data_IF_650674428507
#
_entry.id   IF_650674428507
#
_cell.length_a   1.000
_cell.length_b   1.000
_cell.length_c   1.000
_cell.angle_alpha   90.00
_cell.angle_beta   90.00
_cell.angle_gamma   90.00
#
_symmetry.space_group_name_H-M   'P 1'
#
loop_
_entity.id
_entity.type
_entity.pdbx_description
1 polymer ?
#
# COMPACT_ATOMS: atom_id res chain seq x y z
N UNK A 1 -17.79 32.63 9.58
CA UNK A 1 -16.85 32.78 9.57
C UNK A 1 -15.35 31.89 10.21
N UNK A 2 -15.28 32.56 11.40
CA UNK A 2 -13.91 31.44 12.71
C UNK A 2 -14.35 30.26 12.51
N UNK A 3 -15.59 29.79 13.00
CA UNK A 3 -15.89 28.65 12.73
C UNK A 3 -15.52 27.57 11.74
N UNK A 4 -15.51 28.67 10.09
CA UNK A 4 -14.89 27.41 8.95
C UNK A 4 -13.50 27.54 8.84
N UNK A 5 -12.94 28.76 9.54
CA UNK A 5 -11.33 28.87 9.14
C UNK A 5 -10.92 28.05 10.68
N UNK A 6 -11.53 27.74 11.54
CA UNK A 6 -11.06 26.52 12.85
C UNK A 6 -11.11 25.04 12.30
N UNK A 7 -12.58 24.52 11.05
CA UNK A 7 -12.54 23.52 10.67
C UNK A 7 -11.84 23.12 9.30
N UNK A 8 -11.71 24.42 8.83
CA UNK A 8 -9.67 24.18 7.37
C UNK A 8 -8.58 23.92 8.22
N UNK A 9 -8.32 24.42 9.40
CA UNK A 9 -7.20 24.36 10.33
C UNK A 9 -7.24 23.04 10.83
N UNK A 10 -8.13 22.57 11.53
CA UNK A 10 -8.05 21.26 12.28
C UNK A 10 -7.53 20.35 10.92
N UNK A 11 -8.88 20.18 9.68
CA UNK A 11 -8.30 19.20 8.54
C UNK A 11 -7.10 19.27 8.10
N UNK A 12 -6.52 20.65 8.00
CA UNK A 12 -5.04 20.96 7.63
C UNK A 12 -4.25 20.31 8.32
N UNK A 13 -4.41 20.66 9.86
CA UNK A 13 -3.34 19.85 10.55
C UNK A 13 -3.43 18.63 10.84
N UNK A 14 -4.18 17.97 10.60
CA UNK A 14 -5.08 16.14 10.85
C UNK A 14 -4.44 15.89 9.50
N UNK A 15 -4.27 16.14 8.10
CA UNK A 15 -3.72 16.00 6.94
C UNK A 15 -2.33 16.18 6.89
N UNK A 16 -1.56 16.70 7.71
CA UNK A 16 -0.03 16.98 7.66
C UNK A 16 0.41 15.94 8.57
N UNK A 17 -0.82 15.93 9.76
CA UNK A 17 0.06 14.91 10.92
C UNK A 17 0.12 13.29 10.38
N UNK A 18 -1.01 13.06 9.40
CA UNK A 18 -0.83 11.69 8.49
C UNK A 18 0.40 11.31 7.38
N UNK A 19 0.46 12.71 6.66
CA UNK A 19 1.32 12.45 5.98
C UNK A 19 2.98 12.60 6.98
N UNK A 20 3.37 13.07 8.06
CA UNK A 20 4.24 12.82 8.75
C UNK A 20 4.44 11.32 9.58
N UNK A 21 3.48 11.10 9.88
CA UNK A 21 2.95 10.01 10.32
C UNK A 21 3.82 8.58 9.29
N UNK A 22 3.30 8.44 8.53
CA UNK A 22 3.21 7.67 7.18
C UNK A 22 5.01 7.72 6.99
N UNK A 23 5.43 8.50 6.86
CA UNK A 23 7.07 8.77 6.30
C UNK A 23 7.90 8.37 7.18
N UNK A 24 7.70 8.38 8.63
CA UNK A 24 8.08 8.01 10.08
C UNK A 24 8.00 6.15 10.27
N UNK A 25 7.03 5.89 9.90
CA UNK A 25 6.63 4.23 9.41
C UNK A 25 7.21 3.67 8.74
N UNK A 26 7.74 4.22 7.34
CA UNK A 26 8.00 3.53 6.26
C UNK A 26 9.94 3.70 6.73
N UNK A 27 10.06 4.72 7.13
CA UNK A 27 11.85 4.73 7.94
C UNK A 27 11.79 3.92 9.02
N UNK A 28 11.02 3.72 9.88
CA UNK A 28 11.34 3.09 10.77
C UNK A 28 11.00 1.71 10.28
N UNK A 29 10.78 1.03 9.33
CA UNK A 29 10.90 -0.53 8.82
C UNK A 29 11.38 -1.08 8.51
N UNK A 30 11.84 -0.26 7.05
CA UNK A 30 13.71 -0.13 6.42
C UNK A 30 14.74 0.11 7.64
N UNK A 31 14.75 0.49 8.56
CA UNK A 31 15.91 0.63 9.48
C UNK A 31 15.51 -0.69 10.49
N UNK A 32 14.25 -1.14 10.91
CA UNK A 32 14.42 -2.51 11.60
C UNK A 32 14.80 -3.86 10.82
N UNK A 33 14.48 -3.76 9.29
CA UNK A 33 14.73 -4.52 8.69
C UNK A 33 16.48 -5.02 8.43
N UNK A 34 17.30 -3.65 8.29
CA UNK A 34 18.31 -3.25 8.19
C UNK A 34 18.88 -3.92 9.44
N UNK A 35 19.19 -3.13 10.81
CA UNK A 35 20.03 -2.88 12.01
C UNK A 35 18.83 -3.70 12.84
N UNK A 36 17.94 -4.67 12.93
CA UNK A 36 16.95 -5.31 14.06
C UNK A 36 17.18 -6.65 13.22
N UNK A 37 16.76 -7.34 14.79
CA UNK A 37 15.97 -9.23 15.09
C UNK A 37 15.03 -9.10 14.12
N UNK A 38 14.56 -8.82 13.10
CA UNK A 38 13.19 -9.27 12.59
C UNK A 38 12.41 -10.15 13.42
N UNK A 39 13.16 -11.47 13.79
CA UNK A 39 12.34 -12.68 14.41
C UNK A 39 12.00 -12.18 15.36
N UNK A 40 12.59 -11.96 16.30
CA UNK A 40 12.43 -11.04 17.66
C UNK A 40 11.33 -10.29 18.35
N UNK A 41 11.52 -9.46 17.12
CA UNK A 41 10.61 -8.01 16.95
C UNK A 41 9.26 -8.41 16.79
N UNK A 42 9.12 -9.25 15.62
CA UNK A 42 7.43 -9.48 15.08
C UNK A 42 6.92 -10.68 16.37
N UNK A 43 7.83 -11.43 17.39
CA UNK A 43 7.21 -12.10 18.61
C UNK A 43 7.08 -11.13 19.73
N UNK A 44 7.54 -9.93 19.60
CA UNK A 44 7.24 -9.19 20.97
C UNK A 44 6.07 -8.31 20.85
N UNK A 45 5.52 -8.20 21.84
CA UNK A 45 4.31 -7.84 22.03
C UNK A 45 4.79 -6.45 22.71
N UNK A 46 4.56 -4.84 21.87
CA UNK A 46 4.41 -3.54 22.29
C UNK A 46 3.74 -2.98 22.11
N UNK A 47 2.67 -2.46 23.87
CA UNK A 47 1.61 -1.53 23.89
C UNK A 47 1.92 -0.42 23.55
N UNK A 48 3.00 0.50 23.49
CA UNK A 48 3.29 1.77 22.89
C UNK A 48 4.68 1.85 22.00
N UNK A 49 4.64 2.90 21.85
CA UNK A 49 6.03 3.76 20.93
C UNK A 49 6.88 2.86 22.47
N UNK A 50 6.74 3.80 23.37
CA UNK A 50 7.42 3.58 24.69
C UNK A 50 8.05 2.31 24.59
N UNK A 51 6.80 1.76 25.00
CA UNK A 51 7.58 0.07 25.37
C UNK A 51 8.52 -0.48 24.76
N UNK A 52 8.05 -0.23 23.14
CA UNK A 52 8.89 -0.66 21.76
C UNK A 52 10.02 0.36 22.24
N UNK A 53 10.94 1.30 22.37
CA UNK A 53 12.06 2.16 22.34
C UNK A 53 12.35 1.27 24.02
N UNK A 54 11.74 0.84 24.82
CA UNK A 54 12.23 0.53 26.27
C UNK A 54 12.68 -1.07 26.15
N UNK A 55 12.50 -2.42 24.71
CA UNK A 55 12.72 -3.26 24.66
C UNK A 55 13.61 -3.09 23.66
N UNK A 56 13.43 -2.39 22.72
CA UNK A 56 15.01 -2.37 21.89
C UNK A 56 15.85 -2.21 22.53
N UNK A 57 16.18 -1.16 23.21
CA UNK A 57 17.59 -0.82 24.25
C UNK A 57 17.64 -2.55 24.95
N UNK A 58 16.91 -2.96 26.32
CA UNK A 58 17.02 -3.27 27.27
C UNK A 58 17.50 -5.01 26.90
N UNK A 59 16.96 -5.36 25.85
CA UNK A 59 16.89 -6.60 25.17
C UNK A 59 17.97 -6.65 23.61
N UNK A 60 18.34 -5.68 23.59
CA UNK A 60 18.99 -5.47 21.93
C UNK A 60 18.77 -5.84 21.04
N UNK A 61 17.78 -5.71 20.70
CA UNK A 61 16.59 -5.99 19.43
C UNK A 61 17.35 -5.57 18.10
N UNK A 62 18.01 -4.46 18.30
CA UNK A 62 18.84 -3.84 17.31
C UNK A 62 19.74 -3.56 17.10
N UNK A 63 21.00 -3.28 16.38
CA UNK A 63 21.96 -2.63 16.63
C UNK A 63 22.31 -0.98 17.09
N UNK A 64 22.98 -1.03 17.82
CA UNK A 64 23.04 1.05 18.00
C UNK A 64 22.29 1.92 17.27
N UNK A 65 20.85 2.63 17.63
CA UNK A 65 20.37 3.49 16.90
C UNK A 65 20.21 4.71 17.68
N UNK A 66 20.44 5.92 16.92
CA UNK A 66 20.23 7.22 17.07
C UNK A 66 18.65 7.40 18.06
N UNK A 67 18.79 8.25 18.52
CA UNK A 67 17.35 8.44 19.04
C UNK A 67 16.32 8.99 18.29
N UNK A 68 16.32 9.61 16.71
CA UNK A 68 15.52 9.38 15.76
C UNK A 68 15.14 8.32 14.80
N UNK A 69 16.34 7.19 14.74
CA UNK A 69 15.82 6.05 14.37
C UNK A 69 15.00 4.70 15.25
N UNK A 70 15.58 5.13 16.47
CA UNK A 70 14.75 4.67 17.85
C UNK A 70 13.56 4.91 17.51
N UNK A 71 13.14 6.33 17.90
CA UNK A 71 12.06 6.70 17.17
C UNK A 71 11.14 6.15 16.65
N UNK A 72 12.09 6.50 14.78
CA UNK A 72 11.04 5.87 14.18
C UNK A 72 10.81 3.95 13.94
N UNK A 73 11.76 3.22 14.66
CA UNK A 73 11.37 1.99 14.64
C UNK A 73 9.99 1.78 15.85
N UNK A 74 10.16 2.39 16.88
CA UNK A 74 9.48 1.93 17.74
C UNK A 74 7.68 2.43 17.07
N UNK A 75 7.40 3.53 16.74
CA UNK A 75 6.70 4.07 15.74
C UNK A 75 6.16 3.06 14.99
N UNK A 76 6.84 2.57 14.06
CA UNK A 76 6.97 1.66 13.24
C UNK A 76 5.89 0.01 13.97
N UNK A 77 6.91 -0.37 14.75
CA UNK A 77 6.36 -1.45 15.51
C UNK A 77 4.84 -1.37 16.43
N UNK A 78 4.64 -0.19 16.61
CA UNK A 78 3.30 -0.04 17.49
C UNK A 78 2.51 0.25 16.54
N UNK A 79 2.66 0.67 15.44
CA UNK A 79 1.62 0.63 14.09
C UNK A 79 1.72 -0.82 13.66
N UNK A 80 1.88 -1.85 14.31
CA UNK A 80 1.73 -3.64 13.81
C UNK A 80 1.11 -4.20 14.75
N UNK A 81 0.56 -3.84 16.10
CA UNK A 81 -0.62 -3.79 16.84
C UNK A 81 -2.08 -3.64 16.54
N UNK A 82 -2.55 -2.39 15.38
CA UNK A 82 -3.23 -2.17 14.68
C UNK A 82 -3.84 -2.79 13.63
N UNK A 83 -3.01 -4.33 13.54
CA UNK A 83 -3.31 -5.27 12.49
C UNK A 83 -4.37 -5.93 12.38
N UNK A 84 -4.93 -6.51 13.84
CA UNK A 84 -5.98 -6.92 13.96
C UNK A 84 -7.26 -6.92 13.46
N UNK A 85 -7.47 -5.36 13.06
CA UNK A 85 -8.51 -4.88 12.40
C UNK A 85 -8.33 -4.30 11.16
N UNK A 86 -7.12 -4.54 10.68
CA UNK A 86 -6.38 -4.23 9.33
C UNK A 86 -7.21 -5.06 7.91
N UNK A 87 -7.90 -4.16 7.29
CA UNK A 87 -8.14 -4.93 5.59
C UNK A 87 -6.89 -5.58 5.43
N UNK A 88 -7.64 -7.26 5.36
CA UNK A 88 -6.51 -8.38 4.83
C UNK A 88 -6.10 -8.25 3.68
N UNK A 89 -5.12 -8.87 3.18
CA UNK A 89 -4.84 -8.97 2.16
C UNK A 89 -5.92 -9.55 1.22
N UNK A 90 -6.32 -9.45 -0.34
CA UNK A 90 -7.02 -9.77 -1.41
C UNK A 90 -7.21 -11.71 -1.00
N UNK A 91 -8.81 -12.37 -0.63
CA UNK A 91 -7.97 -13.23 -0.55
C UNK A 91 -8.57 -13.95 -1.76
N UNK A 92 -7.98 -14.68 -2.52
CA UNK A 92 -7.66 -15.29 -3.95
C UNK A 92 -7.63 -16.58 -3.76
N UNK A 93 -8.75 -17.08 -4.46
CA UNK A 93 -8.98 -18.85 -4.78
C UNK A 93 -7.83 -19.14 -5.43
N UNK A 94 -7.22 -20.31 -5.02
CA UNK A 94 -6.08 -21.16 -5.95
C UNK A 94 -6.13 -20.94 -7.36
N UNK A 95 -7.45 -21.37 -7.80
CA UNK A 95 -7.89 -22.10 -8.84
C UNK A 95 -8.53 -20.27 -9.79
N UNK A 96 -8.70 -19.27 -9.26
CA UNK A 96 -8.50 -18.23 -10.28
C UNK A 96 -7.77 -17.22 -10.75
N UNK A 97 -8.34 -17.24 -12.34
CA UNK A 97 -7.30 -17.00 -13.48
C UNK A 97 -7.59 -15.75 -13.36
N UNK A 98 -6.76 -14.84 -13.68
CA UNK A 98 -6.74 -13.48 -14.76
C UNK A 98 -7.88 -13.58 -16.16
N UNK A 99 -8.95 -12.79 -16.21
CA UNK A 99 -9.51 -13.12 -17.32
C UNK A 99 -9.03 -12.41 -18.66
N UNK A 100 -8.01 -11.59 -18.19
CA UNK A 100 -7.21 -11.23 -19.36
C UNK A 100 -5.87 -11.79 -19.55
N UNK A 101 -4.81 -11.89 -18.96
CA UNK A 101 -3.86 -13.32 -19.10
C UNK A 101 -3.82 -14.46 -19.18
N UNK A 102 -4.74 -15.03 -18.30
CA UNK A 102 -4.82 -16.00 -18.08
C UNK A 102 -3.95 -16.95 -16.56
N UNK A 103 -3.52 -16.15 -16.26
CA UNK A 103 -2.23 -16.53 -15.12
C UNK A 103 -3.26 -16.89 -14.22
N UNK A 104 -2.89 -17.79 -12.86
CA UNK A 104 -3.21 -18.08 -12.00
C UNK A 104 -2.85 -16.75 -11.12
N UNK A 105 -3.64 -16.49 -10.40
CA UNK A 105 -3.49 -14.68 -9.66
C UNK A 105 -2.99 -15.23 -7.90
N UNK A 106 -3.20 -16.84 -8.19
CA UNK A 106 -2.89 -16.87 -6.34
C UNK A 106 -1.46 -17.15 -6.45
N UNK A 107 -0.73 -16.99 -7.27
CA UNK A 107 1.08 -16.66 -7.46
C UNK A 107 1.54 -15.44 -7.65
N UNK A 108 0.44 -14.75 -7.44
CA UNK A 108 0.95 -13.20 -7.71
C UNK A 108 0.36 -12.42 -6.34
N UNK A 109 0.42 -12.39 -5.18
CA UNK A 109 -0.33 -11.88 -4.17
C UNK A 109 0.20 -11.06 -3.94
N UNK A 110 0.90 -10.18 -4.27
CA UNK A 110 1.69 -8.87 -3.94
C UNK A 110 0.75 -8.11 -5.09
N UNK A 111 0.25 -8.38 -6.11
CA UNK A 111 -0.40 -7.47 -7.27
C UNK A 111 -1.88 -7.98 -7.88
N UNK A 112 -2.21 -9.34 -7.03
CA UNK A 112 -3.81 -9.35 -7.04
C UNK A 112 -4.35 -8.28 -6.82
N UNK A 113 -5.45 -7.86 -7.75
CA UNK A 113 -6.69 -6.82 -7.64
C UNK A 113 -8.19 -7.89 -7.30
N UNK A 114 -9.41 -7.30 -6.92
CA UNK A 114 -10.46 -7.78 -7.19
C UNK A 114 -11.38 -7.15 -7.64
N UNK A 115 -12.35 -7.35 -8.78
CA UNK A 115 -13.46 -6.67 -8.82
C UNK A 115 -14.91 -7.03 -8.91
N UNK A 116 -15.73 -6.42 -8.34
CA UNK A 116 -17.25 -7.59 -8.54
C UNK A 116 -18.66 -6.86 -9.07
N UNK A 117 -18.82 -7.62 -9.53
CA UNK A 117 -20.03 -6.57 -11.03
C UNK A 117 -21.06 -6.95 -9.87
N UNK A 118 -22.34 -6.55 -10.65
CA UNK A 118 -23.49 -5.78 -9.79
C UNK A 118 -24.32 -6.95 -9.37
N UNK A 119 -24.19 -8.51 -10.11
CA UNK A 119 -24.41 -9.35 -9.65
C UNK A 119 -24.18 -10.33 -8.52
N UNK A 120 -22.95 -9.75 -8.11
CA UNK A 120 -22.01 -10.68 -6.94
C UNK A 120 -20.80 -11.01 -7.23
N UNK A 121 -20.94 -11.20 -8.92
CA UNK A 121 -19.59 -12.48 -9.63
C UNK A 121 -17.98 -11.35 -8.97
N UNK A 122 -17.43 -12.18 -7.95
CA UNK A 122 -16.06 -11.68 -8.25
C UNK A 122 -14.69 -12.16 -9.29
N UNK A 123 -14.55 -11.46 -9.69
CA UNK A 123 -13.38 -11.37 -10.30
C UNK A 123 -12.00 -10.93 -10.17
N UNK A 124 -10.67 -11.74 -11.01
CA UNK A 124 -8.93 -11.36 -9.69
C UNK A 124 -8.32 -11.36 -10.52
N UNK A 125 -7.74 -10.44 -10.99
CA UNK A 125 -6.79 -9.79 -11.77
C UNK A 125 -5.27 -10.16 -11.01
N UNK A 126 -4.19 -10.44 -11.78
CA UNK A 126 -2.86 -10.58 -11.61
C UNK A 126 -2.04 -9.19 -11.51
N UNK A 127 -2.62 -7.77 -11.75
CA UNK A 127 -2.15 -6.87 -11.57
C UNK A 127 -3.29 -5.45 -11.98
N UNK A 128 -2.84 -4.37 -12.09
CA UNK A 128 -3.52 -3.18 -11.94
C UNK A 128 -3.88 -3.17 -13.65
N UNK A 129 -3.13 -3.04 -13.77
CA UNK A 129 -3.06 -3.02 -15.74
C UNK A 129 -3.58 -3.75 -16.21
N UNK A 130 -4.27 -5.31 -15.84
CA UNK A 130 -5.09 -6.33 -16.38
C UNK A 130 -6.49 -5.86 -15.99
N UNK A 131 -6.33 -5.58 -14.71
CA UNK A 131 -7.76 -5.22 -14.14
C UNK A 131 -8.49 -3.72 -14.57
N UNK A 132 -7.55 -3.17 -15.12
CA UNK A 132 -8.02 -1.69 -15.97
C UNK A 132 -8.41 -2.32 -17.60
N UNK A 133 -7.24 -2.77 -18.18
CA UNK A 133 -8.18 -3.20 -19.50
C UNK A 133 -9.46 -3.90 -19.54
N UNK A 134 -9.72 -4.80 -18.36
CA UNK A 134 -10.99 -5.17 -17.99
C UNK A 134 -11.90 -4.40 -18.03
N UNK A 135 -11.58 -3.31 -17.18
CA UNK A 135 -12.51 -2.33 -16.46
C UNK A 135 -12.95 -1.64 -18.26
N UNK A 136 -11.88 -1.42 -18.98
CA UNK A 136 -12.17 -0.49 -19.87
C UNK A 136 -13.05 -1.12 -21.11
N UNK A 137 -12.78 -2.41 -21.27
CA UNK A 137 -13.29 -3.42 -21.90
C UNK A 137 -15.00 -3.31 -21.58
N UNK A 138 -15.10 -3.21 -20.47
CA UNK A 138 -16.54 -3.40 -19.76
C UNK A 138 -16.96 -2.07 -19.46
N UNK A 139 -17.14 -0.92 -19.79
CA UNK A 139 -17.44 0.33 -19.75
C UNK A 139 -19.13 0.53 -19.09
N UNK A 140 -19.52 -0.84 -19.61
CA UNK A 140 -21.47 -0.71 -19.18
C UNK A 140 -21.55 -0.91 -18.45
N UNK A 141 -20.48 -1.83 -17.32
CA UNK A 141 -20.40 -2.45 -16.35
C UNK A 141 -20.21 -1.81 -15.45
N UNK A 142 -21.59 -1.79 -14.16
CA UNK A 142 -20.82 -1.36 -12.66
C UNK A 142 -20.33 -2.16 -11.92
N UNK A 143 -19.10 -1.52 -11.54
CA UNK A 143 -17.92 -2.71 -10.26
C UNK A 143 -18.35 -2.19 -9.11
N UNK A 144 -17.91 -3.02 -8.49
CA UNK A 144 -18.06 -2.20 -7.00
C UNK A 144 -18.24 -3.77 -5.50
N UNK A 145 -17.44 -3.78 -5.34
CA UNK A 145 -15.99 -2.89 -4.70
C UNK A 145 -15.45 -3.26 -5.75
N UNK A 146 -14.45 -2.34 -6.12
CA UNK A 146 -13.10 -2.63 -6.86
C UNK A 146 -11.64 -2.17 -5.93
N UNK A 147 -10.96 -3.22 -5.75
CA UNK A 147 -10.11 -3.50 -4.61
C UNK A 147 -8.17 -3.79 -4.87
N UNK A 148 -7.82 -3.27 -4.63
CA UNK A 148 -5.92 -3.74 -5.17
C UNK A 148 -5.59 -3.94 -3.51
N UNK A 149 -4.50 -4.01 -3.86
CA UNK A 149 -3.43 -4.33 -2.76
C UNK A 149 -2.50 -3.06 -2.44
N UNK A 150 -2.29 -2.79 -1.49
CA UNK A 150 -0.79 -1.32 -1.10
C UNK A 150 0.20 -2.10 -1.40
N UNK A 151 1.28 -1.54 -2.22
CA UNK A 151 2.48 -2.30 -2.46
C UNK A 151 3.37 -2.56 -0.97
N UNK A 152 3.26 -1.77 -0.25
CA UNK A 152 4.31 -1.67 0.40
C UNK A 152 3.73 -2.73 2.10
N UNK A 153 2.19 -2.69 2.18
CA UNK A 153 2.36 -3.24 3.04
C UNK A 153 0.73 -4.80 3.06
N UNK A 154 0.80 -4.83 1.54
CA UNK A 154 -0.95 -5.56 0.87
C UNK A 154 -1.94 -5.79 1.57
N UNK A 155 -2.05 -4.49 2.31
CA UNK A 155 -3.54 -4.19 2.64
C UNK A 155 -4.49 -4.29 1.44
N UNK A 156 -5.46 -5.07 1.15
CA UNK A 156 -6.90 -4.69 0.71
C UNK A 156 -7.09 -3.34 0.54
N UNK A 157 -7.02 -2.39 0.07
CA UNK A 157 -7.57 -0.57 -0.09
C UNK A 157 -8.42 -0.97 -1.30
N UNK A 158 -9.77 0.39 -1.30
CA UNK A 158 -9.92 0.76 -2.26
C UNK A 158 -9.77 1.19 -3.54
N UNK A 159 -9.59 0.60 -4.50
CA UNK A 159 -9.10 1.50 -6.16
C UNK A 159 -9.21 2.51 -6.55
N UNK A 160 -10.12 3.39 -6.31
CA UNK A 160 -10.86 4.37 -6.82
C UNK A 160 -10.38 5.58 -5.59
N UNK A 161 -9.93 4.78 -4.46
CA UNK A 161 -9.39 5.85 -3.12
C UNK A 161 -7.77 5.94 -3.15
N UNK A 162 -7.30 4.81 -4.10
CA UNK A 162 -5.85 4.64 -4.26
C UNK A 162 -5.02 5.72 -5.09
N UNK A 163 -3.57 5.88 -4.73
CA UNK A 163 -2.80 6.42 -5.55
C UNK A 163 -1.47 5.41 -6.23
N UNK A 164 -1.74 5.60 -7.79
CA UNK A 164 -0.67 4.88 -8.89
C UNK A 164 0.30 5.27 -8.86
N UNK A 165 1.55 4.43 -8.96
CA UNK A 165 2.84 5.35 -9.36
C UNK A 165 2.76 4.18 -10.93
N UNK A 166 3.17 5.61 -12.06
CA UNK A 166 3.52 4.71 -13.44
C UNK A 166 5.09 4.84 -13.98
N UNK A 167 5.54 4.11 -14.71
CA UNK A 167 6.15 4.23 -15.23
C UNK A 167 7.83 3.36 -14.51
N UNK A 168 7.69 3.34 -13.05
CA UNK A 168 8.77 3.00 -12.75
C UNK A 168 9.44 1.73 -13.16
N UNK A 169 10.59 1.64 -12.22
CA UNK A 169 11.66 -0.15 -12.94
C UNK A 169 11.04 -1.30 -12.32
N UNK A 170 9.88 -1.21 -11.43
CA UNK A 170 9.34 -2.56 -10.66
C UNK A 170 8.30 -2.61 -11.59
N UNK A 171 8.50 -4.10 -11.89
CA UNK A 171 7.91 -5.24 -13.22
C UNK A 171 6.58 -5.86 -11.99
N UNK A 172 5.36 -5.69 -12.20
CA UNK A 172 4.20 -6.28 -11.84
C UNK A 172 4.09 -7.59 -13.13
N UNK A 173 3.33 -8.80 -13.52
CA UNK A 173 3.86 -9.89 -13.73
C UNK A 173 3.17 -9.66 -15.33
N UNK A 174 2.71 -8.95 -15.69
CA UNK A 174 2.65 -8.34 -17.06
C UNK A 174 3.68 -7.44 -17.35
N UNK A 175 4.37 -7.13 -17.16
CA UNK A 175 5.77 -5.91 -17.19
C UNK A 175 5.56 -4.50 -16.89
N UNK A 176 5.75 -3.66 -17.40
CA UNK A 176 4.94 -2.10 -16.48
C UNK A 176 3.87 -2.00 -16.18
N UNK A 177 3.57 -1.57 -14.50
CA UNK A 177 2.52 -1.65 -14.13
C UNK A 177 2.25 -0.25 -13.24
N UNK A 178 0.99 -0.34 -13.16
CA UNK A 178 0.47 1.09 -12.38
C UNK A 178 0.44 0.36 -10.64
N UNK A 179 1.18 1.32 -9.74
CA UNK A 179 1.63 0.26 -8.53
C UNK A 179 0.73 1.01 -7.56
N UNK A 180 -0.38 0.16 -6.53
CA UNK A 180 -1.16 1.04 -6.20
C UNK A 180 -0.56 1.35 -4.55
N UNK A 181 -0.95 2.30 -3.56
CA UNK A 181 -0.42 2.85 -2.93
C UNK A 181 -1.76 3.56 -1.92
N UNK A 182 -1.84 2.71 -0.54
CA UNK A 182 -3.25 3.97 -0.13
C UNK A 182 -2.69 5.08 0.51
N UNK A 183 -1.59 5.53 0.61
CA UNK A 183 -1.08 7.33 0.86
C UNK A 183 -0.75 7.74 -0.22
N UNK A 184 -0.42 9.27 -0.73
CA UNK A 184 -0.11 9.81 -1.48
C UNK A 184 1.56 9.78 -1.31
N UNK A 185 2.29 9.91 -0.46
CA UNK A 185 3.51 9.58 0.70
C UNK A 185 4.14 8.53 -0.30
N UNK A 186 3.52 7.45 0.30
CA UNK A 186 4.04 6.45 0.00
C UNK A 186 4.15 6.22 -1.50
N UNK A 187 3.74 6.55 -2.27
CA UNK A 187 2.87 7.19 -3.45
C UNK A 187 4.86 8.03 -4.45
N UNK A 188 4.75 9.43 -3.30
CA UNK A 188 6.36 9.78 -4.00
C UNK A 188 7.02 9.39 -3.43
N UNK A 189 7.36 8.32 -2.06
CA UNK A 189 8.73 7.82 -1.77
C UNK A 189 8.86 6.63 -2.74
N UNK A 190 7.83 5.95 -3.01
CA UNK A 190 8.36 4.51 -4.43
C UNK A 190 8.69 5.32 -5.63
N UNK A 191 8.00 6.00 -5.94
CA UNK A 191 8.42 7.10 -7.39
C UNK A 191 9.62 7.37 -7.11
N UNK A 192 10.46 8.36 -6.40
CA UNK A 192 12.01 8.74 -5.97
C UNK A 192 12.81 7.19 -6.01
N UNK A 193 12.69 6.19 -5.05
CA UNK A 193 13.31 5.33 -4.99
C UNK A 193 13.48 4.19 -6.41
N UNK A 194 12.13 4.55 -7.43
CA UNK A 194 11.78 3.05 -8.15
C UNK A 194 11.76 4.23 -9.54
N UNK A 195 12.16 5.21 -9.15
CA UNK A 195 12.43 6.10 -10.93
C UNK A 195 10.83 5.98 -11.48
N UNK A 196 9.79 6.37 -10.64
CA UNK A 196 8.46 6.36 -11.25
C UNK A 196 8.29 7.54 -12.12
N UNK A 197 7.39 7.59 -12.99
CA UNK A 197 7.20 9.03 -13.76
C UNK A 197 6.37 10.16 -13.29
N UNK A 198 4.96 9.18 -13.21
CA UNK A 198 3.92 9.89 -12.55
C UNK A 198 3.39 9.38 -10.88
N UNK A 199 2.09 10.28 -10.94
CA UNK A 199 1.32 9.23 -9.88
C UNK A 199 -0.05 10.07 -10.10
N UNK A 200 -0.72 8.93 -10.01
CA UNK A 200 -2.53 9.51 -10.96
C UNK A 200 -3.10 8.84 -9.58
N UNK A 201 -4.22 8.89 -9.92
CA UNK A 201 -5.68 8.28 -9.49
C UNK A 201 -6.13 7.82 -9.96
N UNK A 202 -7.00 7.13 -9.83
CA UNK A 202 -7.91 5.90 -10.24
C UNK A 202 -8.65 6.68 -11.91
N UNK A 203 -9.39 7.65 -11.88
CA UNK A 203 -10.10 8.35 -12.47
C UNK A 203 -9.34 9.22 -13.72
N UNK A 204 -8.25 9.43 -13.32
CA UNK A 204 -6.65 9.78 -14.52
C UNK A 204 -6.60 8.81 -14.88
N UNK A 205 -6.50 7.71 -14.82
CA UNK A 205 -5.94 6.31 -15.38
C UNK A 205 -6.76 6.54 -16.87
N UNK A 206 -6.18 6.19 -17.84
CA UNK A 206 -6.58 6.09 -19.47
C UNK A 206 -5.89 5.00 -20.34
N UNK A 207 -6.76 4.46 -21.22
CA UNK A 207 -6.71 3.39 -21.78
C UNK A 207 -5.01 3.38 -22.38
N UNK A 208 -4.57 4.63 -22.69
CA UNK A 208 -3.30 4.18 -23.64
C UNK A 208 -2.13 4.40 -22.53
N UNK A 209 -2.25 4.59 -20.94
CA UNK A 209 -0.96 4.27 -20.02
C UNK A 209 -0.97 2.79 -20.08
N UNK A 210 -2.13 1.94 -20.23
CA UNK A 210 -1.84 0.55 -20.25
C UNK A 210 -0.85 0.06 -20.75
N UNK A 211 -0.60 0.46 -22.20
CA UNK A 211 0.36 0.20 -23.19
C UNK A 211 1.79 1.06 -23.52
N UNK A 212 1.67 1.95 -22.13
CA UNK A 212 3.18 2.55 -22.35
C UNK A 212 4.28 1.76 -22.52
N UNK A 213 5.03 1.62 -23.29
CA UNK A 213 6.47 0.69 -22.70
C UNK A 213 6.36 -0.51 -23.01
N UNK A 214 5.52 -1.81 -22.86
CA UNK A 214 5.41 -2.86 -23.66
C UNK A 214 6.45 -3.04 -24.66
#
# INVERSE_FOLDING_TARGET
>A
MKKILLILFLFFAFVLHADTQSIMLHKGKKIAQLMCDDKRLKTAHFDSPEDAKRAILSQKLCRPLTPEKLEAVAQWISSLKNTDTNPKSIDVPKDAKCPICGMFVAKYPKWATMMQDSNGKKRYFDGVKDMMKYYFNHKDERFDPIRVQDFYTLKSIDARRAWYVTGSNVYGPMGRELIPFASREDAEIFKKEHFGKKIIRFDEIREEDLYEGE
#
